data_IF_420967817359
#
_entry.id   IF_420967817359
#
_cell.length_a   1.000
_cell.length_b   1.000
_cell.length_c   1.000
_cell.angle_alpha   90.00
_cell.angle_beta   90.00
_cell.angle_gamma   90.00
#
_symmetry.space_group_name_H-M   'P 1'
#
loop_
_entity.id
_entity.type
_entity.pdbx_description
1 polymer ?
#
# COMPACT_ATOMS: atom_id res chain seq x y z
N UNK A 1 22.30 -26.11 -6.89
CA UNK A 1 22.06 -25.68 -5.27
C UNK A 1 21.87 -24.30 -4.91
N UNK A 2 21.76 -23.36 -5.83
CA UNK A 2 21.78 -21.57 -5.78
C UNK A 2 20.90 -21.03 -5.66
N UNK A 3 19.58 -21.81 -6.53
CA UNK A 3 18.32 -20.89 -7.10
C UNK A 3 17.28 -20.64 -6.12
N UNK A 4 17.29 -21.39 -4.83
CA UNK A 4 15.73 -21.76 -3.61
C UNK A 4 16.17 -20.41 -2.98
N UNK A 5 17.52 -20.29 -2.32
CA UNK A 5 18.30 -19.92 -1.21
C UNK A 5 18.05 -17.71 -1.51
N UNK A 6 18.00 -17.83 -2.99
CA UNK A 6 17.76 -16.38 -3.31
C UNK A 6 16.36 -15.54 -3.32
N UNK A 7 14.92 -16.33 -3.24
CA UNK A 7 13.59 -16.30 -2.80
C UNK A 7 13.39 -16.09 -1.47
N UNK A 8 14.60 -16.68 -0.58
CA UNK A 8 13.69 -16.72 0.86
C UNK A 8 14.42 -15.20 1.07
N UNK A 9 15.24 -14.24 0.34
CA UNK A 9 15.54 -13.03 0.76
C UNK A 9 14.78 -11.90 1.01
N UNK A 10 13.10 -12.06 0.27
CA UNK A 10 12.83 -11.04 0.18
C UNK A 10 11.32 -11.05 0.76
N UNK A 11 11.00 -10.10 1.58
CA UNK A 11 9.79 -9.61 2.21
C UNK A 11 9.01 -9.21 1.00
N UNK A 12 7.91 -9.56 0.33
CA UNK A 12 7.01 -9.09 -0.40
C UNK A 12 5.55 -7.87 0.08
N UNK A 13 6.12 -6.64 0.15
CA UNK A 13 5.21 -5.97 0.35
C UNK A 13 4.19 -5.05 -0.65
N UNK A 14 3.46 -4.81 -0.50
CA UNK A 14 2.33 -4.37 -1.69
C UNK A 14 2.02 -2.95 -1.21
N UNK A 15 2.34 -2.13 -2.17
CA UNK A 15 2.33 -0.23 -1.91
C UNK A 15 1.14 0.20 -2.91
N UNK A 16 0.53 1.34 -2.35
CA UNK A 16 -0.82 2.12 -3.00
C UNK A 16 -0.92 3.63 -2.34
N UNK A 17 -1.28 4.55 -3.41
CA UNK A 17 -1.86 5.98 -2.52
C UNK A 17 -3.54 5.88 -2.35
N UNK A 18 -3.70 6.63 -1.32
CA UNK A 18 -5.12 6.82 -1.57
C UNK A 18 -5.23 8.03 -0.80
N UNK A 19 -6.38 8.65 -1.45
CA UNK A 19 -7.12 10.32 -0.51
C UNK A 19 -8.43 9.41 0.15
N UNK A 20 -8.76 10.17 1.32
CA UNK A 20 -9.44 10.09 2.11
C UNK A 20 -10.14 11.44 2.38
N UNK A 21 -11.69 11.42 2.00
CA UNK A 21 -12.07 12.91 2.19
C UNK A 21 -12.86 12.89 3.19
N UNK A 22 -12.76 14.25 3.91
CA UNK A 22 -13.69 14.62 4.90
C UNK A 22 -15.28 15.04 4.45
N UNK A 23 -15.36 14.95 2.93
CA UNK A 23 -16.87 15.23 2.70
C UNK A 23 -17.40 13.97 2.88
N UNK A 24 -18.55 14.24 3.18
CA UNK A 24 -19.11 12.74 3.27
C UNK A 24 -19.55 11.59 2.23
N UNK A 25 -19.31 10.53 2.17
CA UNK A 25 -19.43 9.29 1.42
C UNK A 25 -20.71 8.64 1.20
N UNK A 26 -21.93 8.79 0.75
CA UNK A 26 -23.14 8.14 0.70
C UNK A 26 -22.77 6.86 0.36
N UNK A 27 -23.40 5.97 1.03
CA UNK A 27 -23.27 4.57 0.06
C UNK A 27 -24.50 3.76 0.83
N UNK A 28 -24.91 3.11 0.15
CA UNK A 28 -26.07 2.16 0.63
C UNK A 28 -25.43 1.44 2.12
N UNK A 29 -26.73 1.29 2.96
CA UNK A 29 -26.39 0.67 4.50
C UNK A 29 -28.16 0.14 4.60
N UNK A 30 -27.91 -1.40 5.24
CA UNK A 30 -29.93 -1.40 6.01
C UNK A 30 -29.71 -0.35 7.06
N UNK A 31 -31.02 -0.26 7.00
CA UNK A 31 -31.63 0.18 7.72
C UNK A 31 -33.10 -0.36 8.24
N UNK A 32 -33.86 0.05 8.91
CA UNK A 32 -35.06 -0.63 9.49
C UNK A 32 -36.03 -0.62 8.17
N UNK A 33 -36.95 -0.84 8.08
CA UNK A 33 -37.59 -0.97 7.07
C UNK A 33 -39.09 0.13 7.33
N UNK A 34 -39.06 1.12 6.32
CA UNK A 34 -39.76 2.40 6.51
C UNK A 34 -39.07 3.19 6.66
N UNK A 35 -37.36 2.90 7.42
CA UNK A 35 -36.89 4.40 7.85
C UNK A 35 -36.14 5.10 6.69
N UNK A 36 -35.92 6.24 7.04
CA UNK A 36 -35.01 7.14 6.07
C UNK A 36 -33.89 7.61 6.85
N UNK A 37 -32.73 7.05 6.69
CA UNK A 37 -31.67 7.31 7.64
C UNK A 37 -30.84 8.45 6.68
N UNK A 38 -30.77 10.10 7.24
CA UNK A 38 -30.12 10.93 7.26
C UNK A 38 -28.76 10.79 7.50
N UNK A 39 -28.11 11.16 6.34
CA UNK A 39 -26.57 11.52 7.02
C UNK A 39 -25.85 13.00 6.84
N UNK A 40 -25.56 13.99 7.85
CA UNK A 40 -24.93 15.22 7.76
C UNK A 40 -23.85 15.37 6.31
N UNK A 41 -23.86 16.22 5.87
CA UNK A 41 -23.10 16.41 4.65
C UNK A 41 -22.75 17.69 4.88
N UNK A 42 -21.32 18.42 4.16
CA UNK A 42 -20.76 18.95 4.17
C UNK A 42 -19.96 19.13 2.85
N UNK A 43 -20.32 20.50 1.90
CA UNK A 43 -19.59 20.51 0.98
C UNK A 43 -17.69 20.87 1.40
N UNK A 44 -17.19 20.32 0.18
CA UNK A 44 -15.72 20.79 0.45
C UNK A 44 -14.87 19.98 -0.36
N UNK A 45 -13.00 20.06 -0.72
CA UNK A 45 -12.38 19.64 -1.33
C UNK A 45 -11.34 18.66 -0.41
N UNK A 46 -11.51 19.33 1.53
CA UNK A 46 -10.76 18.62 2.06
C UNK A 46 -10.07 17.33 1.90
N UNK A 47 -9.08 16.97 2.02
CA UNK A 47 -8.75 15.43 1.70
C UNK A 47 -7.06 15.34 2.61
N UNK A 48 -7.57 13.77 3.18
CA UNK A 48 -6.00 13.91 3.77
C UNK A 48 -5.46 12.23 2.43
N UNK A 49 -4.04 12.30 2.29
CA UNK A 49 -3.10 11.41 1.73
C UNK A 49 -2.74 10.60 2.45
N UNK A 50 -2.50 9.44 2.13
CA UNK A 50 -1.94 7.79 2.71
C UNK A 50 -1.27 7.45 1.45
N UNK A 51 0.13 6.91 1.68
CA UNK A 51 0.63 6.09 1.37
C UNK A 51 0.68 4.77 2.11
N UNK A 52 0.40 3.66 1.99
CA UNK A 52 0.39 2.20 2.64
C UNK A 52 1.12 1.68 2.07
N UNK A 53 1.67 0.68 3.51
CA UNK A 53 2.67 -0.82 2.51
C UNK A 53 2.06 -1.94 3.57
N UNK A 54 1.53 -2.61 2.83
CA UNK A 54 1.55 -3.83 3.34
C UNK A 54 1.62 -4.93 3.52
N UNK A 55 1.93 -6.06 4.24
CA UNK A 55 2.95 -7.13 4.29
C UNK A 55 1.65 -8.17 4.35
N UNK A 56 1.77 -8.94 3.37
CA UNK A 56 -0.01 -10.05 3.22
C UNK A 56 0.49 -11.03 4.24
N UNK A 57 1.88 -11.68 4.16
CA UNK A 57 1.93 -13.12 5.14
C UNK A 57 1.87 -12.71 6.75
N UNK A 58 1.82 -10.98 7.34
CA UNK A 58 1.72 -10.83 8.64
C UNK A 58 0.77 -9.78 8.65
N UNK A 59 -0.22 -9.46 7.44
CA UNK A 59 -0.92 -9.00 7.44
C UNK A 59 -0.59 -7.43 8.47
N UNK A 60 0.88 -6.80 8.70
CA UNK A 60 1.18 -5.85 8.77
C UNK A 60 0.44 -4.90 7.62
N UNK A 61 0.46 -3.59 8.61
CA UNK A 61 0.24 -2.53 7.39
C UNK A 61 1.07 -1.06 8.14
N UNK A 62 2.21 -0.29 7.58
CA UNK A 62 2.31 0.55 7.81
C UNK A 62 1.65 1.53 6.90
N UNK A 63 1.91 3.27 7.28
CA UNK A 63 1.29 4.34 6.46
C UNK A 63 2.14 5.27 6.89
N UNK A 64 2.43 6.21 5.70
CA UNK A 64 3.06 7.35 5.79
C UNK A 64 2.08 8.82 5.15
N UNK A 65 2.12 9.71 5.60
CA UNK A 65 1.07 10.89 5.01
C UNK A 65 1.98 11.79 4.17
N UNK A 66 1.84 11.72 3.00
CA UNK A 66 2.47 12.44 1.72
C UNK A 66 1.79 13.49 1.99
N UNK A 67 2.04 14.95 1.36
CA UNK A 67 0.93 16.20 1.10
C UNK A 67 0.48 15.90 -0.80
N UNK A 68 1.50 15.12 -0.98
CA UNK A 68 0.66 15.37 -2.33
C UNK A 68 1.59 14.29 -2.69
N UNK A 69 1.11 13.47 -4.07
CA UNK A 69 1.57 12.25 -5.05
C UNK A 69 2.30 12.41 -6.07
N UNK A 70 3.68 12.72 -5.78
CA UNK A 70 4.26 12.19 -7.21
C UNK A 70 5.92 11.63 -6.69
N UNK A 71 7.03 11.64 -7.31
CA UNK A 71 8.14 11.32 -7.32
C UNK A 71 8.82 10.91 -6.22
N UNK A 72 8.90 12.09 -5.48
CA UNK A 72 9.58 12.70 -4.23
C UNK A 72 8.96 12.01 -3.32
N UNK A 73 7.44 12.40 -2.81
CA UNK A 73 6.87 11.61 -2.16
C UNK A 73 7.23 10.25 -1.69
N UNK A 74 6.78 9.30 -3.21
CA UNK A 74 7.08 8.15 -3.27
C UNK A 74 8.50 7.78 -2.31
N UNK A 75 9.75 8.38 -2.92
CA UNK A 75 10.62 8.18 -2.12
C UNK A 75 10.58 8.40 -0.55
N UNK A 76 10.23 9.01 -0.49
CA UNK A 76 10.07 9.80 1.12
C UNK A 76 9.87 8.31 1.83
N UNK A 77 7.99 8.37 1.40
CA UNK A 77 7.31 7.26 1.77
C UNK A 77 8.68 5.80 1.87
N UNK A 78 9.35 5.68 1.16
CA UNK A 78 9.96 4.34 0.95
C UNK A 78 11.13 4.50 2.38
N UNK A 79 11.79 5.32 2.49
CA UNK A 79 12.59 6.01 3.31
C UNK A 79 11.76 6.09 4.72
N UNK A 80 10.48 6.67 4.58
CA UNK A 80 9.53 6.81 6.31
C UNK A 80 9.22 5.23 6.23
N UNK A 81 8.99 4.15 5.53
CA UNK A 81 9.11 2.97 6.08
C UNK A 81 9.74 2.08 6.39
N UNK A 82 11.23 2.12 5.67
CA UNK A 82 12.38 1.21 5.65
C UNK A 82 12.52 1.80 7.40
N UNK A 83 12.45 3.16 7.61
CA UNK A 83 12.86 3.59 9.24
C UNK A 83 11.86 3.31 9.94
N UNK A 84 10.60 2.43 9.53
CA UNK A 84 9.92 2.63 10.72
C UNK A 84 9.66 1.34 10.95
N UNK A 85 10.13 0.69 9.90
CA UNK A 85 10.31 -1.07 9.95
C UNK A 85 11.43 -1.38 9.02
N UNK A 86 12.58 -1.78 10.34
CA UNK A 86 13.79 -2.05 9.71
C UNK A 86 13.58 -3.24 9.35
N UNK A 87 14.24 -3.49 7.70
CA UNK A 87 14.61 -4.98 7.13
C UNK A 87 14.83 -5.89 8.39
N UNK A 88 14.47 -6.83 8.16
CA UNK A 88 15.50 -8.02 9.09
C UNK A 88 16.66 -8.79 8.17
N UNK A 89 17.43 -8.77 9.23
CA UNK A 89 19.44 -8.68 9.08
C UNK A 89 19.43 -9.79 7.42
N UNK A 90 19.80 -9.62 6.72
CA UNK A 90 20.39 -10.86 5.41
C UNK A 90 18.91 -10.50 4.34
N UNK A 91 17.92 -9.64 4.52
CA UNK A 91 16.44 -9.37 3.53
C UNK A 91 16.70 -8.54 2.92
N UNK A 92 15.33 -8.35 1.95
CA UNK A 92 15.33 -6.82 1.74
C UNK A 92 13.52 -7.01 1.46
N UNK A 93 12.94 -6.18 1.33
CA UNK A 93 11.72 -5.43 1.31
C UNK A 93 11.46 -5.67 -0.13
N UNK A 94 10.25 -6.63 -0.91
CA UNK A 94 10.49 -6.75 -2.58
C UNK A 94 8.69 -5.35 -2.31
N UNK A 95 9.04 -4.35 -2.73
CA UNK A 95 7.96 -3.13 -3.03
C UNK A 95 7.39 -3.78 -4.13
N UNK A 96 5.84 -3.96 -4.38
CA UNK A 96 4.61 -4.07 -5.62
C UNK A 96 4.33 -3.20 -5.42
N UNK A 97 3.87 -2.49 -6.80
CA UNK A 97 3.52 -1.00 -6.54
C UNK A 97 2.97 -0.86 -8.11
N UNK A 98 2.05 -0.23 -8.82
CA UNK A 98 1.50 0.33 -9.63
C UNK A 98 2.02 1.01 -10.87
N UNK A 99 1.58 1.04 -12.12
CA UNK A 99 2.51 1.87 -12.85
C UNK A 99 2.20 3.37 -13.19
N UNK A 100 1.73 3.50 -11.99
CA UNK A 100 1.84 5.76 -12.04
C UNK A 100 3.60 6.33 -12.06
N UNK A 101 2.61 6.99 -12.79
CA UNK A 101 3.95 8.48 -13.45
C UNK A 101 4.69 8.39 -12.64
N UNK A 102 4.83 8.78 -11.02
CA UNK A 102 5.33 9.50 -10.50
C UNK A 102 6.01 7.46 -9.51
N UNK A 103 5.36 7.13 -9.83
CA UNK A 103 6.34 5.32 -9.01
C UNK A 103 6.88 5.14 -10.28
N UNK A 104 6.91 5.33 -11.56
CA UNK A 104 8.05 5.03 -12.59
C UNK A 104 8.97 5.88 -12.66
N UNK A 105 8.47 7.26 -12.28
CA UNK A 105 9.90 8.06 -12.20
C UNK A 105 10.57 8.05 -11.02
N UNK A 106 10.11 7.74 -9.84
CA UNK A 106 11.09 7.06 -8.86
C UNK A 106 12.08 5.93 -8.87
N UNK A 107 11.25 5.15 -9.71
CA UNK A 107 11.97 4.06 -10.06
C UNK A 107 13.49 3.85 -10.76
N UNK A 108 13.33 4.78 -11.75
CA UNK A 108 14.00 5.67 -12.85
C UNK A 108 14.89 6.17 -12.09
N UNK A 109 15.04 7.20 -10.75
CA UNK A 109 15.81 7.47 -10.31
C UNK A 109 16.71 6.72 -9.55
N UNK A 110 15.85 6.10 -8.86
CA UNK A 110 16.84 4.82 -7.54
C UNK A 110 17.49 3.95 -8.31
N UNK A 111 16.92 3.27 -8.99
CA UNK A 111 17.58 1.86 -9.79
C UNK A 111 18.24 2.16 -11.30
N UNK A 112 17.90 2.70 -12.23
CA UNK A 112 18.35 2.97 -13.31
C UNK A 112 19.27 3.46 -13.39
N UNK A 113 19.09 5.16 -13.33
CA UNK A 113 19.93 6.40 -12.65
C UNK A 113 20.69 5.99 -11.90
N UNK A 114 20.48 4.78 -10.88
CA UNK A 114 21.34 4.70 -9.56
C UNK A 114 22.19 5.49 -8.62
N UNK A 115 21.33 6.90 -8.24
CA UNK A 115 22.00 8.02 -8.03
C UNK A 115 22.17 7.63 -6.33
N UNK A 116 23.36 8.03 -6.38
CA UNK A 116 24.10 7.86 -5.23
C UNK A 116 23.19 8.01 -3.48
N UNK A 117 22.34 9.25 -4.01
CA UNK A 117 21.64 9.07 -2.53
C UNK A 117 20.59 8.48 -2.46
N UNK A 118 20.46 7.61 -3.30
CA UNK A 118 19.70 6.66 -2.98
C UNK A 118 19.62 5.32 -2.42
N UNK A 119 21.17 4.99 -2.32
CA UNK A 119 21.94 3.97 -1.65
C UNK A 119 21.33 3.39 -0.27
N UNK A 120 20.60 4.03 0.27
CA UNK A 120 19.92 3.52 1.27
C UNK A 120 18.82 2.82 1.12
N UNK A 121 17.49 3.57 0.05
CA UNK A 121 16.70 2.56 -0.18
C UNK A 121 16.99 1.35 -1.33
N UNK A 122 18.34 1.31 -2.03
CA UNK A 122 18.80 0.39 -2.72
C UNK A 122 18.82 -0.81 -2.12
N UNK A 123 19.93 -0.65 -0.68
CA UNK A 123 20.11 -1.97 -0.15
C UNK A 123 19.10 -2.33 0.78
N UNK A 124 17.96 -1.90 1.21
CA UNK A 124 16.99 -2.23 2.01
C UNK A 124 15.58 -2.93 0.88
N UNK A 125 15.05 -2.06 -0.34
CA UNK A 125 14.36 -2.08 -1.18
C UNK A 125 14.82 -3.14 -2.13
N UNK A 126 13.62 -3.95 -3.14
CA UNK A 126 13.69 -4.32 -4.20
C UNK A 126 12.29 -3.83 -4.94
N UNK A 127 12.42 -4.06 -6.47
CA UNK A 127 10.75 -3.96 -6.29
C UNK A 127 10.54 -3.98 -7.89
N UNK A 128 8.77 -4.46 -8.08
CA UNK A 128 8.43 -5.15 -8.41
C UNK A 128 6.84 -3.88 -9.41
N UNK A 129 6.96 -4.02 -10.16
CA UNK A 129 5.49 -3.36 -11.41
C UNK A 129 4.73 -4.35 -11.55
N UNK A 130 3.52 -3.70 -10.87
CA UNK A 130 2.00 -4.64 -11.31
C UNK A 130 1.99 -4.45 -12.88
N UNK A 131 1.31 -5.67 -13.77
CA UNK A 131 1.03 -5.32 -14.86
C UNK A 131 -0.09 -4.12 -15.24
N UNK A 132 -0.24 -3.30 -15.74
CA UNK A 132 -0.67 -2.21 -16.25
C UNK A 132 -2.77 -2.81 -15.79
N UNK A 133 -3.16 -1.69 -15.53
CA UNK A 133 -4.84 -1.93 -15.09
C UNK A 133 -5.22 -2.99 -14.29
N UNK A 134 -4.52 -3.64 -13.78
CA UNK A 134 -4.22 -4.92 -12.89
C UNK A 134 -4.79 -4.21 -11.33
N UNK A 135 -5.74 -3.55 -11.09
CA UNK A 135 -5.69 -3.30 -9.58
C UNK A 135 -5.95 -4.25 -8.98
N UNK A 136 -7.13 -5.39 -9.05
CA UNK A 136 -7.34 -6.40 -8.30
C UNK A 136 -6.35 -7.18 -8.04
N UNK A 137 -5.03 -7.00 -8.08
CA UNK A 137 -3.46 -8.20 -7.82
C UNK A 137 -3.39 -7.20 -7.13
N UNK A 138 -3.67 -6.14 -6.61
CA UNK A 138 -3.20 -5.28 -5.30
C UNK A 138 -4.06 -5.30 -3.90
N UNK A 139 -3.40 -6.25 -3.42
CA UNK A 139 -4.42 -6.28 -2.37
C UNK A 139 -4.61 -5.51 -0.99
N UNK A 140 -3.66 -4.17 -1.23
CA UNK A 140 -3.68 -2.83 -0.37
C UNK A 140 -5.21 -2.42 -0.75
N UNK A 141 -5.85 -2.50 -2.13
CA UNK A 141 -7.12 -2.40 -2.53
C UNK A 141 -8.11 -2.48 -1.82
N UNK A 142 -8.07 -3.77 -1.03
CA UNK A 142 -9.16 -4.09 -0.13
C UNK A 142 -8.53 -4.06 1.28
N UNK A 143 -7.43 -3.08 1.45
CA UNK A 143 -7.30 -2.52 3.24
C UNK A 143 -7.67 -1.45 2.55
N UNK A 144 -8.09 -0.27 1.98
CA UNK A 144 -8.51 1.15 1.55
C UNK A 144 -9.76 1.00 1.30
N UNK A 145 -10.60 -0.70 0.51
CA UNK A 145 -12.17 -0.48 0.80
C UNK A 145 -12.47 -0.99 2.49
N UNK A 146 -12.40 -1.51 3.14
CA UNK A 146 -12.27 -1.42 4.18
C UNK A 146 -12.62 -0.42 4.98
N UNK A 147 -11.50 -0.31 5.00
CA UNK A 147 -11.46 1.51 5.49
C UNK A 147 -12.68 1.98 5.46
N UNK A 148 -12.72 2.77 4.36
CA UNK A 148 -13.58 3.18 3.61
C UNK A 148 -14.98 3.07 4.09
N UNK A 149 -15.47 1.68 4.17
CA UNK A 149 -16.44 1.20 4.78
C UNK A 149 -16.39 1.26 6.32
N UNK A 150 -16.01 0.99 7.04
CA UNK A 150 -15.81 1.05 8.49
C UNK A 150 -15.00 2.28 9.17
N UNK A 151 -14.89 3.40 8.50
CA UNK A 151 -13.86 4.87 8.97
C UNK A 151 -14.97 5.78 8.29
N UNK A 152 -15.21 5.64 7.29
CA UNK A 152 -15.70 7.21 6.23
C UNK A 152 -16.98 7.40 5.28
N UNK A 153 -17.33 6.20 5.24
CA UNK A 153 -19.09 5.67 4.67
C UNK A 153 -19.88 5.93 5.51
N UNK A 154 -20.73 6.79 5.17
CA UNK A 154 -22.06 7.73 5.91
C UNK A 154 -21.87 8.00 7.15
N UNK A 155 -20.33 8.82 7.42
CA UNK A 155 -19.87 9.26 8.74
C UNK A 155 -19.55 10.72 7.97
N UNK A 156 -19.71 11.54 9.07
CA UNK A 156 -19.59 13.11 8.54
C UNK A 156 -18.87 13.41 9.54
N UNK A 157 -17.63 14.27 9.04
CA UNK A 157 -15.84 14.84 10.06
C UNK A 157 -16.18 15.87 10.05
N UNK A 158 -16.60 16.73 11.44
CA UNK A 158 -16.27 18.16 11.22
C UNK A 158 -15.29 19.47 10.81
N UNK A 159 -14.24 18.18 10.85
CA UNK A 159 -12.76 18.76 10.46
C UNK A 159 -11.86 17.86 9.96
N UNK A 160 -10.98 18.52 9.07
CA UNK A 160 -10.19 17.26 8.40
C UNK A 160 -9.20 16.35 9.39
N UNK A 161 -8.92 17.41 10.69
CA UNK A 161 -8.22 17.07 11.60
C UNK A 161 -8.88 15.42 12.57
N UNK A 162 -10.06 15.67 12.69
CA UNK A 162 -11.32 14.33 12.99
C UNK A 162 -10.79 13.48 12.46
N UNK A 163 -10.83 13.49 11.18
CA UNK A 163 -10.82 12.07 9.68
C UNK A 163 -9.81 11.68 9.92
N UNK A 164 -8.59 12.54 10.11
CA UNK A 164 -7.25 12.55 9.84
C UNK A 164 -6.67 11.34 11.38
N UNK A 165 -7.10 12.04 13.04
CA UNK A 165 -7.21 11.22 14.19
C UNK A 165 -7.91 9.89 13.82
N UNK A 166 -8.87 9.93 13.39
CA UNK A 166 -9.88 8.44 13.16
C UNK A 166 -9.24 7.08 12.62
N UNK A 167 -8.83 7.70 11.50
CA UNK A 167 -7.53 6.84 10.23
C UNK A 167 -6.56 6.89 11.14
N UNK A 168 -5.48 7.08 11.78
CA UNK A 168 -4.06 7.16 12.07
C UNK A 168 -4.39 6.17 13.31
N UNK A 169 -5.93 6.05 14.65
CA UNK A 169 -5.99 5.45 15.25
C UNK A 169 -6.28 4.42 14.78
N UNK A 170 -7.28 4.01 13.48
CA UNK A 170 -7.74 3.09 12.89
C UNK A 170 -6.64 2.32 12.44
N UNK A 171 -5.28 2.55 11.28
CA UNK A 171 -4.22 2.35 11.11
C UNK A 171 -3.11 1.34 11.98
N UNK A 172 -2.92 2.49 13.28
CA UNK A 172 -2.30 1.82 14.23
C UNK A 172 -2.73 0.76 15.01
N UNK A 173 -3.84 0.04 14.12
CA UNK A 173 -4.18 -1.14 15.29
C UNK A 173 -3.27 -2.52 14.14
N UNK A 174 -2.96 -2.39 12.90
CA UNK A 174 -2.37 -2.63 12.53
C UNK A 174 -0.93 -2.74 11.48
N UNK A 175 -0.54 -2.08 12.79
CA UNK A 175 1.34 -2.02 12.53
C UNK A 175 1.64 -2.89 13.00
N UNK A 176 1.34 -4.06 13.56
CA UNK A 176 1.82 -5.19 14.18
C UNK A 176 1.16 -6.35 13.51
N UNK A 177 1.41 -7.42 13.44
CA UNK A 177 0.62 -9.02 13.23
C UNK A 177 -0.64 -8.94 13.27
N UNK A 178 -1.68 -9.40 12.47
CA UNK A 178 -3.07 -9.04 12.00
C UNK A 178 -3.28 -9.75 11.30
N UNK A 179 -4.14 -10.86 12.15
CA UNK A 179 -5.14 -11.99 11.17
C UNK A 179 -5.51 -11.72 10.18
N UNK A 180 -6.65 -10.42 10.39
CA UNK A 180 -7.87 -10.21 9.77
C UNK A 180 -7.24 -9.30 8.67
N UNK A 181 -6.16 -8.52 8.92
CA UNK A 181 -5.47 -7.89 7.19
C UNK A 181 -4.81 -9.30 6.70
N UNK A 182 -3.90 -9.81 7.87
CA UNK A 182 -3.70 -11.02 6.37
C UNK A 182 -4.59 -11.73 5.81
N UNK A 183 -5.54 -12.42 6.34
CA UNK A 183 -6.97 -12.61 5.81
C UNK A 183 -7.24 -12.18 4.86
N UNK A 184 -7.29 -11.12 4.37
CA UNK A 184 -7.95 -10.34 3.34
C UNK A 184 -6.97 -10.32 2.19
N UNK A 185 -5.58 -9.73 2.43
CA UNK A 185 -4.35 -10.13 2.05
C UNK A 185 -4.06 -11.05 1.21
N UNK A 186 -4.82 -12.36 1.85
CA UNK A 186 -3.95 -13.75 1.30
C UNK A 186 -5.11 -13.96 -0.14
N UNK A 187 -4.36 -13.78 -1.40
CA UNK A 187 -4.64 -14.13 -3.02
C UNK A 187 -4.01 -15.58 -3.11
N UNK A 188 -4.79 -16.70 -3.23
CA UNK A 188 -4.62 -18.04 -3.46
C UNK A 188 -3.39 -18.19 -4.63
N UNK A 189 -3.07 -17.40 -5.70
CA UNK A 189 -2.41 -17.02 -6.64
C UNK A 189 -1.29 -16.23 -6.25
N UNK A 190 -0.78 -15.33 -5.40
CA UNK A 190 0.70 -14.91 -5.07
C UNK A 190 1.14 -16.02 -4.43
N UNK A 191 0.64 -16.66 -3.75
CA UNK A 191 1.58 -17.24 -2.64
C UNK A 191 2.17 -18.88 -3.57
N UNK A 192 1.42 -19.58 -4.88
CA UNK A 192 2.48 -20.05 -5.70
C UNK A 192 3.00 -19.68 -6.34
N UNK A 193 2.93 -18.46 -6.70
CA UNK A 193 4.17 -18.03 -7.33
C UNK A 193 5.31 -17.73 -6.84
N UNK A 194 5.79 -18.00 -5.89
CA UNK A 194 7.15 -17.69 -4.91
C UNK A 194 7.90 -18.61 -5.70
N UNK A 195 7.89 -19.55 -6.72
CA UNK A 195 8.70 -20.83 -7.68
C UNK A 195 9.11 -19.90 -8.77
N UNK A 196 8.25 -19.41 -9.47
CA UNK A 196 8.59 -18.77 -10.90
C UNK A 196 8.87 -17.59 -11.12
N UNK A 197 9.56 -16.35 -9.98
CA UNK A 197 10.26 -15.12 -11.03
C UNK A 197 11.39 -15.63 -11.18
N UNK A 198 11.71 -15.70 -12.58
CA UNK A 198 13.08 -14.92 -13.61
C UNK A 198 13.49 -13.81 -13.68
N UNK A 199 14.71 -14.12 -13.13
CA UNK A 199 14.78 -12.57 -13.32
C UNK A 199 15.51 -12.09 -14.74
N UNK A 200 15.32 -11.11 -15.59
CA UNK A 200 15.77 -10.16 -16.67
C UNK A 200 17.20 -9.65 -16.51
N UNK A 201 17.96 -9.67 -16.78
CA UNK A 201 19.10 -9.15 -17.09
C UNK A 201 18.80 -7.63 -17.38
N UNK A 202 18.84 -6.93 -15.98
CA UNK A 202 18.26 -5.09 -16.17
C UNK A 202 17.64 -4.97 -14.85
N UNK A 203 17.21 -5.71 -14.13
CA UNK A 203 16.64 -4.85 -12.78
C UNK A 203 14.72 -5.04 -12.94
N UNK A 204 14.34 -5.35 -14.09
CA UNK A 204 12.52 -5.50 -13.71
C UNK A 204 12.76 -7.31 -13.76
N UNK A 205 11.79 -7.69 -13.38
CA UNK A 205 11.31 -8.78 -13.15
C UNK A 205 9.72 -8.74 -13.41
N UNK A 206 9.99 -9.89 -15.19
CA UNK A 206 8.30 -9.65 -15.90
C UNK A 206 8.02 -10.47 -14.85
N UNK A 207 6.57 -10.84 -14.22
CA UNK A 207 5.50 -12.27 -14.35
C UNK A 207 5.11 -12.45 -15.53
N UNK A 208 5.42 -13.91 -16.05
CA UNK A 208 4.64 -14.61 -17.38
C UNK A 208 3.38 -15.03 -16.53
N UNK A 209 2.56 -15.03 -17.01
CA UNK A 209 0.87 -16.09 -16.36
C UNK A 209 1.13 -17.21 -17.76
N UNK A 210 0.99 -18.15 -17.02
CA UNK A 210 0.67 -19.45 -17.98
C UNK A 210 -0.51 -19.72 -17.73
#
# INVERSE_FOLDING_TARGET
MTQASQNEKLIPVFQDEVHFRAQTTITRKWAEKGSEPKVMSKPGKNNVAYSGFVIPETGELTVTKPGWFNYESVIQSFREFIKTKPCPDGKKYCIILDNAPWHKKAIRLIWTEALAEYSDIRENIEYILLPPYSPDLNPIEQVWRITRRDKTHNRYFSSLEKLTNTLDRYFSRFFSHNKQLRNLCVFSCFLKTSSTIKKNVGGCVHVTYG
#
